data_IF_674494678345
#
_entry.id   IF_674494678345
#
_cell.length_a   1.000
_cell.length_b   1.000
_cell.length_c   1.000
_cell.angle_alpha   90.00
_cell.angle_beta   90.00
_cell.angle_gamma   90.00
#
_symmetry.space_group_name_H-M   'P 1'
#
loop_
_entity.id
_entity.type
_entity.pdbx_description
1 polymer ?
#
# COMPACT_ATOMS: atom_id res chain seq x y z
N UNK A 1 2.99 -1.40 -25.69
CA UNK A 1 4.16 -0.77 -24.83
C UNK A 1 4.33 -1.60 -23.20
N UNK A 2 5.42 -2.24 -23.13
CA UNK A 2 5.74 -2.65 -21.91
C UNK A 2 5.76 -1.24 -20.76
N UNK A 3 4.82 -0.81 -20.01
CA UNK A 3 4.86 0.20 -18.99
C UNK A 3 6.22 0.02 -17.78
N UNK A 4 6.63 0.48 -17.91
CA UNK A 4 7.94 1.02 -16.24
C UNK A 4 7.30 0.95 -15.16
N UNK A 5 5.80 0.89 -15.07
CA UNK A 5 5.04 0.74 -13.83
C UNK A 5 4.05 -0.21 -13.82
N UNK A 6 4.26 -1.10 -12.45
CA UNK A 6 2.99 -2.00 -11.95
C UNK A 6 1.27 -1.72 -12.78
N UNK A 7 0.84 -2.70 -12.25
CA UNK A 7 -1.02 -2.80 -13.20
C UNK A 7 -1.46 -2.12 -12.17
N UNK A 8 -1.43 -2.42 -11.02
CA UNK A 8 -1.89 -1.65 -10.03
C UNK A 8 -1.91 0.04 -9.83
N UNK A 9 -0.64 0.67 -10.62
CA UNK A 9 -0.88 1.60 -10.42
C UNK A 9 -1.09 1.98 -11.63
N UNK A 10 -0.86 1.82 -12.92
CA UNK A 10 -1.30 2.28 -14.41
C UNK A 10 -2.81 2.09 -14.86
N UNK A 11 -3.45 0.87 -13.92
CA UNK A 11 -4.74 0.74 -14.37
C UNK A 11 -5.88 1.37 -13.65
N UNK A 12 -5.27 1.68 -12.32
CA UNK A 12 -6.32 2.30 -11.19
C UNK A 12 -6.90 3.22 -11.65
N UNK A 13 -7.79 3.73 -11.24
CA UNK A 13 -9.10 4.40 -11.29
C UNK A 13 -9.35 5.44 -10.03
N UNK A 14 -7.91 6.59 -9.69
CA UNK A 14 -8.13 7.10 -8.47
C UNK A 14 -9.56 8.18 -8.33
N UNK A 15 -10.14 8.64 -9.14
CA UNK A 15 -11.21 8.95 -9.22
C UNK A 15 -12.57 8.36 -8.92
N UNK A 16 -12.76 7.21 -9.22
CA UNK A 16 -13.98 6.18 -9.41
C UNK A 16 -13.54 5.87 -7.81
N UNK A 17 -12.76 5.02 -7.25
CA UNK A 17 -11.84 4.97 -5.97
C UNK A 17 -12.14 5.58 -5.06
N UNK A 18 -11.75 7.07 -5.29
CA UNK A 18 -12.37 7.98 -4.28
C UNK A 18 -13.77 8.25 -3.73
N UNK A 19 -14.90 8.30 -4.70
CA UNK A 19 -15.93 8.51 -4.76
C UNK A 19 -16.86 7.21 -3.94
N UNK A 20 -16.14 5.79 -4.79
CA UNK A 20 -16.77 4.72 -4.15
C UNK A 20 -16.32 4.63 -2.42
N UNK A 21 -15.13 5.08 -2.02
CA UNK A 21 -14.72 4.70 -0.18
C UNK A 21 -14.83 5.75 0.33
N UNK A 22 -15.11 6.84 -0.14
CA UNK A 22 -15.29 8.29 0.45
C UNK A 22 -16.31 7.88 1.74
N UNK A 23 -17.30 7.59 1.43
CA UNK A 23 -17.97 7.01 2.69
C UNK A 23 -17.94 6.29 4.02
N UNK A 24 -16.82 4.75 3.50
CA UNK A 24 -15.99 4.64 4.53
C UNK A 24 -15.16 5.10 5.33
N UNK A 25 -14.19 5.51 4.71
CA UNK A 25 -13.23 6.73 4.90
C UNK A 25 -13.64 7.93 6.00
N UNK A 26 -14.74 8.29 5.49
CA UNK A 26 -15.79 9.43 6.39
C UNK A 26 -16.05 8.57 7.99
N UNK A 27 -16.36 7.28 8.06
CA UNK A 27 -17.45 6.52 9.06
C UNK A 27 -16.03 6.37 9.88
N UNK A 28 -14.68 5.82 9.10
CA UNK A 28 -13.64 5.40 10.02
C UNK A 28 -12.97 6.99 10.61
N UNK A 29 -12.92 7.84 10.47
CA UNK A 29 -12.85 9.42 10.93
C UNK A 29 -13.84 9.69 12.30
N UNK A 30 -15.00 9.58 11.59
CA UNK A 30 -16.02 9.84 12.31
C UNK A 30 -16.41 9.40 13.86
N UNK A 31 -16.40 7.70 13.51
CA UNK A 31 -16.78 6.60 14.10
C UNK A 31 -15.98 5.56 14.47
N UNK A 32 -14.56 5.70 13.92
CA UNK A 32 -13.57 4.32 14.29
C UNK A 32 -13.78 3.26 13.56
N UNK A 33 -15.03 3.31 12.71
CA UNK A 33 -15.20 1.95 12.07
C UNK A 33 -14.29 1.54 11.34
N UNK A 34 -13.86 0.28 10.52
CA UNK A 34 -12.78 -0.36 10.23
C UNK A 34 -12.54 0.18 8.69
N UNK A 35 -11.47 0.37 8.17
CA UNK A 35 -11.59 0.96 6.79
C UNK A 35 -10.13 0.54 6.24
N UNK A 36 -10.28 -0.43 5.34
CA UNK A 36 -9.38 -1.12 4.61
C UNK A 36 -9.00 -0.70 3.41
N UNK A 37 -7.84 -0.14 2.67
CA UNK A 37 -7.55 0.38 1.36
C UNK A 37 -7.50 -0.59 0.17
N UNK A 38 -7.67 -0.76 -0.84
CA UNK A 38 -7.58 -1.79 -1.60
C UNK A 38 -7.11 -1.42 -2.97
N UNK A 39 -6.74 0.51 -2.97
CA UNK A 39 -5.97 0.69 -4.06
C UNK A 39 -4.31 0.70 -4.03
N UNK A 40 -3.95 -0.37 -3.55
CA UNK A 40 -2.51 -1.07 -2.74
C UNK A 40 -2.05 -2.06 -3.59
N UNK A 41 -0.84 -2.31 -3.56
CA UNK A 41 -0.57 -3.73 -4.58
C UNK A 41 -1.29 -5.10 -4.17
N UNK A 42 -1.41 -5.79 -4.97
CA UNK A 42 -2.41 -7.05 -4.61
C UNK A 42 -1.49 -8.10 -3.58
N UNK A 43 -2.41 -8.38 -2.36
CA UNK A 43 -1.72 -9.10 -1.19
C UNK A 43 -0.64 -8.54 -0.10
N UNK A 44 -0.47 -7.36 -0.28
CA UNK A 44 0.03 -6.00 0.55
C UNK A 44 -0.98 -5.43 1.77
N UNK A 45 0.04 -5.47 2.57
CA UNK A 45 -0.92 -5.24 3.67
C UNK A 45 0.11 -4.44 4.33
N UNK A 46 -0.20 -2.91 5.20
CA UNK A 46 0.67 -2.18 5.63
C UNK A 46 0.91 -2.16 7.03
N UNK A 47 1.99 -2.25 6.87
CA UNK A 47 2.45 -2.20 8.10
C UNK A 47 3.49 -0.60 8.43
N UNK A 48 3.14 -0.26 9.75
CA UNK A 48 4.42 1.06 9.84
C UNK A 48 5.89 0.69 9.99
N UNK A 49 6.24 1.04 9.43
CA UNK A 49 7.89 0.95 9.53
C UNK A 49 9.02 2.27 10.29
N UNK A 50 10.21 2.51 10.76
CA UNK A 50 10.87 3.54 10.84
C UNK A 50 12.25 3.34 9.92
N UNK A 51 12.79 3.98 10.21
CA UNK A 51 14.16 4.31 9.36
C UNK A 51 14.91 3.62 9.86
N UNK A 52 14.89 3.41 11.38
CA UNK A 52 16.07 2.64 12.16
C UNK A 52 15.67 1.53 12.38
N UNK A 53 14.19 0.56 12.08
CA UNK A 53 14.48 -0.36 11.58
C UNK A 53 14.31 -1.08 10.10
N UNK A 54 14.42 -0.42 9.32
CA UNK A 54 14.86 -0.67 7.76
C UNK A 54 16.66 -0.81 8.33
N UNK A 55 17.45 0.34 8.53
CA UNK A 55 18.62 0.49 8.40
C UNK A 55 19.26 -0.55 9.26
N UNK A 56 18.83 -1.36 10.47
CA UNK A 56 19.39 -1.99 11.29
C UNK A 56 18.77 -3.76 10.36
N UNK A 57 17.79 -3.58 9.32
CA UNK A 57 17.57 -4.75 8.70
C UNK A 57 18.80 -5.14 7.66
N UNK A 58 18.87 -3.87 6.80
CA UNK A 58 19.72 -3.62 6.00
C UNK A 58 21.45 -3.91 6.43
N UNK A 59 21.67 -3.30 7.72
CA UNK A 59 23.04 -3.82 8.92
C UNK A 59 22.67 -5.38 8.38
N UNK A 60 22.11 -6.25 8.96
CA UNK A 60 22.04 -7.77 9.17
C UNK A 60 21.99 -8.04 7.59
N UNK A 61 21.83 -7.27 6.40
CA UNK A 61 22.05 -8.03 5.29
C UNK A 61 21.09 -8.43 4.52
N UNK A 62 19.73 -8.22 4.87
CA UNK A 62 18.44 -8.15 4.24
C UNK A 62 18.69 -6.67 2.92
N UNK A 63 17.78 -7.42 2.21
CA UNK A 63 17.96 -6.56 0.91
C UNK A 63 16.47 -5.76 1.34
N UNK A 64 16.30 -4.44 0.46
CA UNK A 64 15.22 -3.80 0.72
C UNK A 64 13.52 -4.50 0.10
N UNK A 65 14.01 -5.42 -1.17
CA UNK A 65 13.01 -6.14 -2.05
C UNK A 65 12.67 -7.49 -1.08
N UNK A 66 14.10 -7.81 0.07
CA UNK A 66 13.46 -8.65 0.83
C UNK A 66 12.26 -8.37 2.10
N UNK A 67 11.87 -7.22 2.01
CA UNK A 67 11.57 -6.50 3.14
C UNK A 67 9.27 -6.42 2.89
N UNK A 68 9.42 -6.61 1.18
CA UNK A 68 8.40 -6.48 0.67
C UNK A 68 7.44 -7.40 0.63
N UNK A 69 6.14 -7.41 1.09
CA UNK A 69 5.02 -8.04 0.82
C UNK A 69 4.55 -7.95 -0.27
N UNK A 70 3.41 -8.86 -0.61
CA UNK A 70 2.69 -9.16 -1.73
C UNK A 70 3.15 -8.35 -3.14
N UNK A 71 2.28 -8.21 -4.67
CA UNK A 71 3.20 -8.32 -5.82
C UNK A 71 3.12 -6.78 -5.97
N UNK A 72 4.52 -6.54 -6.29
CA UNK A 72 4.47 -4.84 -6.47
C UNK A 72 4.78 -5.05 -8.07
N UNK A 73 4.68 -5.66 -8.88
CA UNK A 73 5.32 -6.00 -10.45
C UNK A 73 3.67 -5.33 -11.23
#
# INVERSE_FOLDING_TARGET
>A
LRTRFPKWIFSHDPEAYAYEKYGQAFAHLAAGVEFANSNVPPAHTFVPWTVDEVAAAMKAGKRVEDLLDGDWS
#
